data_IF_906136227151
#
_entry.id   IF_906136227151
#
_cell.length_a   1.000
_cell.length_b   1.000
_cell.length_c   1.000
_cell.angle_alpha   90.00
_cell.angle_beta   90.00
_cell.angle_gamma   90.00
#
_symmetry.space_group_name_H-M   'P 1'
#
loop_
_entity.id
_entity.type
_entity.pdbx_description
1 polymer ?
#
# COMPACT_ATOMS: atom_id res chain seq x y z
N UNK A 1 -4.82 -14.84 -3.22
CA UNK A 1 -4.84 -14.34 -4.92
C UNK A 1 -5.06 -13.58 -5.41
N UNK A 2 -4.60 -13.10 -5.94
CA UNK A 2 -4.75 -11.05 -6.27
C UNK A 2 -5.57 -11.32 -8.06
N UNK A 3 -6.87 -10.64 -8.56
CA UNK A 3 -7.27 -10.58 -9.79
C UNK A 3 -6.70 -9.19 -10.22
N UNK A 4 -6.80 -9.57 -11.76
CA UNK A 4 -6.20 -8.33 -12.39
C UNK A 4 -7.07 -7.88 -13.64
N UNK A 5 -7.98 -6.81 -13.89
CA UNK A 5 -8.44 -6.76 -15.01
C UNK A 5 -8.39 -5.53 -15.83
N UNK A 6 -8.10 -4.98 -17.14
CA UNK A 6 -8.09 -4.13 -17.79
C UNK A 6 -9.09 -3.22 -17.66
N UNK A 7 -9.77 -2.39 -17.28
CA UNK A 7 -11.06 -1.81 -17.68
C UNK A 7 -10.73 -1.38 -19.20
N UNK A 8 -9.78 -0.13 -19.64
CA UNK A 8 -10.01 0.72 -20.66
C UNK A 8 -8.64 1.13 -20.66
N UNK A 9 -8.12 1.51 -22.17
CA UNK A 9 -6.91 2.02 -22.54
C UNK A 9 -7.67 3.64 -22.51
N UNK A 10 -6.56 4.13 -22.15
CA UNK A 10 -6.38 5.76 -21.97
C UNK A 10 -4.43 6.26 -22.40
N UNK A 11 -5.19 7.70 -22.10
CA UNK A 11 -3.59 8.35 -22.38
C UNK A 11 -2.57 9.05 -20.59
N UNK A 12 -1.37 9.06 -20.64
CA UNK A 12 -0.75 9.61 -19.78
C UNK A 12 0.11 10.31 -20.06
N UNK A 13 -0.39 11.79 -20.67
CA UNK A 13 0.51 13.09 -21.33
C UNK A 13 0.34 11.96 -22.76
N UNK A 14 1.78 12.10 -23.60
CA UNK A 14 1.65 11.50 -24.47
C UNK A 14 1.68 9.67 -24.45
N UNK A 15 1.68 9.04 -23.40
CA UNK A 15 1.94 7.37 -23.18
C UNK A 15 0.70 6.77 -23.36
N UNK A 16 0.44 5.48 -24.15
CA UNK A 16 -0.37 4.91 -24.45
C UNK A 16 -0.46 3.99 -22.66
N UNK A 17 -1.54 4.08 -22.16
CA UNK A 17 -2.11 3.37 -21.00
C UNK A 17 -3.17 3.01 -20.77
N UNK A 18 -3.64 2.39 -19.13
CA UNK A 18 -4.53 1.37 -19.34
C UNK A 18 -5.25 2.01 -17.90
N UNK A 19 -6.40 2.19 -17.30
CA UNK A 19 -7.20 1.80 -16.28
C UNK A 19 -7.02 0.23 -15.47
N UNK A 20 -6.30 -0.11 -14.51
CA UNK A 20 -6.18 -1.37 -14.06
C UNK A 20 -7.19 -1.73 -12.80
N UNK A 21 -8.29 -2.32 -13.04
CA UNK A 21 -8.69 -2.99 -12.08
C UNK A 21 -7.94 -4.02 -11.02
N UNK A 22 -7.69 -4.24 -9.52
CA UNK A 22 -7.17 -5.20 -8.95
C UNK A 22 -8.26 -5.98 -7.61
N UNK A 23 -8.30 -6.94 -7.85
CA UNK A 23 -8.78 -7.79 -6.90
C UNK A 23 -8.27 -8.40 -6.16
N UNK A 24 -8.60 -8.38 -4.61
CA UNK A 24 -7.87 -8.86 -3.42
C UNK A 24 -8.61 -8.79 -1.91
N UNK A 25 -8.33 -10.05 -1.14
CA UNK A 25 -8.35 -10.10 -0.01
C UNK A 25 -7.64 -9.45 1.19
N UNK A 26 -8.10 -8.54 1.90
CA UNK A 26 -7.67 -7.89 2.90
C UNK A 26 -8.52 -8.67 4.24
N UNK A 27 -7.81 -8.96 5.39
CA UNK A 27 -8.04 -9.28 6.84
C UNK A 27 -7.52 -8.72 7.87
N UNK A 28 -8.34 -8.28 9.12
CA UNK A 28 -7.95 -8.04 10.41
C UNK A 28 -6.87 -9.14 10.84
N UNK A 29 -5.30 -8.56 10.57
CA UNK A 29 -4.37 -9.01 11.56
C UNK A 29 -4.42 -8.67 13.29
N UNK A 30 -5.00 -7.76 13.90
CA UNK A 30 -4.45 -6.81 14.89
C UNK A 30 -5.30 -5.70 14.87
N UNK A 31 -5.34 -5.26 16.10
CA UNK A 31 -5.89 -3.91 17.20
C UNK A 31 -4.34 -3.72 17.79
N UNK A 32 -3.65 -2.56 17.43
CA UNK A 32 -2.45 -2.33 18.42
C UNK A 32 -2.71 -1.16 19.03
N UNK A 33 -1.99 -0.83 19.65
CA UNK A 33 -1.46 0.44 20.52
C UNK A 33 -0.04 0.72 20.94
N UNK A 34 0.50 1.30 20.12
CA UNK A 34 1.83 2.26 19.80
C UNK A 34 2.09 2.93 21.04
N UNK A 35 3.13 2.87 21.66
CA UNK A 35 3.51 4.03 23.10
C UNK A 35 4.93 4.32 22.43
N UNK A 36 5.47 5.36 22.73
CA UNK A 36 6.44 6.26 22.35
C UNK A 36 6.92 6.61 23.62
N UNK A 37 8.24 6.38 23.81
CA UNK A 37 8.86 7.26 24.79
C UNK A 37 9.45 8.08 24.61
N UNK A 38 9.29 9.59 24.75
CA UNK A 38 10.39 11.06 24.41
C UNK A 38 11.59 10.60 24.64
N UNK A 39 11.86 10.29 25.31
CA UNK A 39 13.23 9.73 26.02
C UNK A 39 14.08 8.46 25.03
N UNK A 40 13.38 7.66 24.45
CA UNK A 40 14.22 6.60 23.16
C UNK A 40 14.54 6.97 22.15
N UNK A 41 15.91 6.52 22.36
CA UNK A 41 16.64 6.82 21.30
C UNK A 41 16.24 6.10 19.89
N UNK A 42 15.81 5.57 20.13
CA UNK A 42 15.16 4.92 18.76
C UNK A 42 13.93 4.81 18.50
N UNK A 43 13.03 5.66 18.93
CA UNK A 43 11.38 6.21 18.86
C UNK A 43 11.02 6.04 17.58
N UNK A 44 11.77 6.03 16.42
CA UNK A 44 11.48 5.83 15.38
C UNK A 44 11.56 4.77 14.16
N UNK A 45 12.35 3.97 14.85
CA UNK A 45 12.83 2.58 14.91
C UNK A 45 13.94 2.74 13.57
N UNK A 46 14.61 1.62 13.19
CA UNK A 46 15.89 1.76 12.70
C UNK A 46 15.68 0.85 11.42
N UNK A 47 16.81 0.66 10.36
CA UNK A 47 16.88 -0.29 9.58
C UNK A 47 18.01 -0.56 9.41
N UNK A 48 18.69 -1.93 8.90
CA UNK A 48 19.85 -2.55 8.99
C UNK A 48 19.65 -2.84 7.45
#
# INVERSE_FOLDING_TARGET
>A
MFKGRVLEETKVGEFDAIIPEITGGAYITGFNHFVIDPEDPLKYGFTV
#
